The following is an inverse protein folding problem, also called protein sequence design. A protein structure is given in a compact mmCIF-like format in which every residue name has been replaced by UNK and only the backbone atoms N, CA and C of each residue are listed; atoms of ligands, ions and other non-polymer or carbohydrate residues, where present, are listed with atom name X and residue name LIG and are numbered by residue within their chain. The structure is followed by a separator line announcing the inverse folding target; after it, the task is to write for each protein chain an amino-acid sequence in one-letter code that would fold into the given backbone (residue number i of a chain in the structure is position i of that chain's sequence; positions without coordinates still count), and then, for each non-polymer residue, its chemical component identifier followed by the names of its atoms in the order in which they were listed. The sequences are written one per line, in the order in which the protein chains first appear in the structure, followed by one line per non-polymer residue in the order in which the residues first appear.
data_IF_479123495041
#
_entry.id   IF_479123495041
#
_cell.length_a   1.000
_cell.length_b   1.000
_cell.length_c   1.000
_cell.angle_alpha   90.00
_cell.angle_beta   90.00
_cell.angle_gamma   90.00
#
_symmetry.space_group_name_H-M   'P 1'
#
loop_
_entity.id
_entity.type
_entity.pdbx_description
1 polymer ?
#
# COMPACT_ATOMS: atom_id res chain seq x y z
N UNK A 1 10.37 11.52 -1.45
CA UNK A 1 10.46 10.40 -1.52
C UNK A 1 9.32 9.71 -2.39
N UNK A 2 9.66 8.22 -3.54
CA UNK A 2 8.70 8.19 -4.31
C UNK A 2 7.93 7.04 -3.96
N UNK A 3 7.81 6.38 -2.78
CA UNK A 3 7.41 4.96 -2.48
C UNK A 3 5.72 5.09 -2.31
N UNK A 4 5.05 5.30 -2.87
CA UNK A 4 3.74 5.68 -2.79
C UNK A 4 2.43 4.30 -3.28
N UNK A 5 3.42 3.43 -3.74
CA UNK A 5 2.48 2.51 -4.11
C UNK A 5 2.80 1.02 -2.82
N UNK A 6 1.76 -0.07 -2.66
CA UNK A 6 1.86 -0.88 -1.37
C UNK A 6 1.22 -2.52 -1.95
N UNK A 7 1.69 -3.21 -1.35
CA UNK A 7 0.59 -5.08 -0.89
C UNK A 7 0.27 -4.96 0.13
N UNK A 8 -1.20 -5.56 -0.26
CA UNK A 8 -2.36 -6.16 0.89
C UNK A 8 -1.71 -6.04 2.17
N UNK A 9 -0.42 -6.69 2.10
CA UNK A 9 0.08 -6.54 4.15
C UNK A 9 -0.08 -5.47 4.67
N UNK A 10 0.25 -4.56 4.01
CA UNK A 10 0.86 -3.21 4.53
C UNK A 10 -0.50 -3.11 5.02
N UNK A 11 -1.77 -2.65 4.52
CA UNK A 11 -2.65 -2.37 5.56
C UNK A 11 -3.55 -3.07 6.43
N UNK A 12 -3.24 -4.83 6.55
CA UNK A 12 -2.87 -5.65 7.80
C UNK A 12 -1.76 -4.54 8.98
N UNK A 13 -0.68 -4.47 8.12
CA UNK A 13 0.48 -4.18 9.41
C UNK A 13 0.00 -2.30 9.94
N UNK A 14 -0.61 -1.71 8.95
CA UNK A 14 -1.20 -0.37 9.30
C UNK A 14 -2.19 -1.14 11.08
N UNK A 15 -2.75 -1.40 10.70
CA UNK A 15 -4.13 -1.58 11.70
C UNK A 15 -4.45 -2.44 12.30
N UNK A 16 -4.13 -3.70 11.85
CA UNK A 16 -3.58 -4.87 12.82
C UNK A 16 -2.88 -5.11 13.58
N UNK A 17 -1.68 -4.64 13.37
CA UNK A 17 -0.13 -4.76 14.08
C UNK A 17 0.35 -3.60 14.47
N UNK A 18 -0.20 -2.38 13.98
CA UNK A 18 0.57 -1.02 14.63
C UNK A 18 -0.48 -0.52 14.94
N UNK A 19 -1.96 -0.93 14.98
CA UNK A 19 -3.06 -0.55 15.85
C UNK A 19 -3.23 0.83 15.50
N UNK A 20 -3.02 1.29 13.86
CA UNK A 20 -2.97 3.12 13.22
C UNK A 20 -4.49 3.12 13.02
N UNK A 21 -5.25 4.06 13.78
CA UNK A 21 -6.81 3.94 13.07
C UNK A 21 -6.75 4.42 11.93
N UNK A 22 -7.83 3.57 11.23
CA UNK A 22 -7.83 3.69 9.60
C UNK A 22 -8.92 5.32 9.79
N UNK A 23 -9.44 6.15 9.94
CA UNK A 23 -9.86 7.11 10.16
C UNK A 23 -9.11 8.18 9.89
N UNK A 24 -8.29 7.79 10.98
CA UNK A 24 -7.34 9.38 11.28
C UNK A 24 -6.38 8.93 9.77
N UNK A 25 -5.89 7.94 9.79
CA UNK A 25 -5.13 8.09 8.43
C UNK A 25 -6.00 8.46 7.11
N UNK A 26 -6.90 8.28 7.12
CA UNK A 26 -7.75 8.69 5.75
C UNK A 26 -8.41 10.27 5.75
N UNK A 27 -8.06 10.54 6.96
CA UNK A 27 -7.99 12.07 6.90
C UNK A 27 -6.48 12.61 6.91
N UNK A 28 -5.41 12.03 7.52
CA UNK A 28 -4.44 12.95 7.37
C UNK A 28 -3.79 12.33 6.12
N UNK A 29 -3.62 10.75 5.68
CA UNK A 29 -2.88 10.70 4.62
C UNK A 29 -3.89 10.48 3.15
N UNK A 30 -4.87 10.51 3.25
CA UNK A 30 -5.91 10.30 1.83
C UNK A 30 -5.41 8.98 1.27
N UNK A 31 -5.20 7.98 1.54
CA UNK A 31 -5.06 7.05 0.14
C UNK A 31 -5.78 6.69 -0.55
N UNK A 32 -5.69 6.20 -1.36
CA UNK A 32 -6.26 5.67 -2.56
C UNK A 32 -6.19 4.29 -2.76
N UNK A 33 -7.12 3.25 -3.76
CA UNK A 33 -7.42 1.97 -3.08
C UNK A 33 -6.47 1.26 -4.82
N UNK A 34 -5.88 0.23 -4.29
CA UNK A 34 -5.24 -0.75 -5.35
C UNK A 34 -5.79 -1.64 -5.21
N UNK A 35 -6.00 -2.46 -6.13
CA UNK A 35 -6.22 -3.89 -6.43
C UNK A 35 -5.47 -4.58 -7.10
N UNK A 36 -4.83 -3.90 -7.39
CA UNK A 36 -3.27 -4.54 -8.51
C UNK A 36 -2.71 -3.68 -9.14
N UNK A 37 -1.89 -4.46 -10.12
CA UNK A 37 -1.21 -3.79 -11.35
C UNK A 37 -1.86 -3.91 -12.62
N UNK A 38 -2.32 -2.78 -13.04
CA UNK A 38 -2.36 -3.23 -15.10
C UNK A 38 -1.23 -2.87 -15.91
N UNK A 39 -0.38 -4.03 -16.65
CA UNK A 39 0.38 -3.92 -17.37
C UNK A 39 0.22 -3.49 -18.24
N UNK A 40 0.22 -1.81 -18.95
CA UNK A 40 0.00 -1.93 -20.45
C UNK A 40 1.67 -2.25 -20.96
N UNK A 41 1.93 -3.80 -21.35
CA UNK A 41 3.40 -4.22 -21.64
C UNK A 41 2.82 -5.35 -22.42
N UNK A 42 3.84 -6.00 -23.36
CA UNK A 42 3.66 -6.53 -23.86
C UNK A 42 3.61 -6.82 -25.50
N UNK A 43 2.32 -7.16 -26.46
CA UNK A 43 2.30 -6.75 -28.16
C UNK A 43 2.09 -5.52 -27.62
N UNK A 44 2.46 -5.03 -29.23
CA UNK A 44 2.39 -3.53 -29.52
C UNK A 44 0.57 -3.66 -29.68
N UNK A 45 0.58 -1.70 -29.49
CA UNK A 45 -1.13 -1.20 -29.20
C UNK A 45 -1.82 -1.41 -28.23
N UNK A 46 -3.21 -1.60 -27.72
CA UNK A 46 -3.94 -1.43 -26.77
C UNK A 46 -3.63 -2.87 -25.99
N UNK A 47 -2.48 -3.56 -25.60
CA UNK A 47 -2.52 -4.88 -25.19
C UNK A 47 -1.78 -4.68 -23.66
N UNK A 48 -3.01 -5.18 -22.60
CA UNK A 48 -2.36 -5.15 -21.57
C UNK A 48 -2.83 -5.75 -20.79
N UNK A 49 -2.40 -6.67 -19.58
CA UNK A 49 -2.87 -7.49 -18.56
C UNK A 49 -2.77 -7.06 -17.56
N UNK A 50 -3.78 -7.76 -16.43
CA UNK A 50 -3.91 -7.46 -14.97
C UNK A 50 -3.30 -8.62 -13.86
N UNK A 51 -2.71 -8.12 -12.85
CA UNK A 51 -2.17 -8.39 -11.75
C UNK A 51 -3.05 -8.12 -10.63
N UNK A 52 -3.76 -8.53 -10.24
CA UNK A 52 -4.54 -8.33 -9.40
C UNK A 52 -4.55 -8.88 -8.14
N UNK A 53 -4.75 -8.27 -7.24
CA UNK A 53 -4.46 -8.98 -5.22
C UNK A 53 -5.49 -10.19 -5.08
N UNK A 54 -7.01 -10.08 -5.66
CA UNK A 54 -7.62 -10.85 -5.81
C UNK A 54 -7.38 -11.81 -6.72
N UNK A 55 -7.27 -13.64 -6.31
CA UNK A 55 -6.66 -14.38 -7.10
C UNK A 55 -7.87 -15.23 -7.70
N UNK A 56 -7.94 -15.84 -8.55
CA UNK A 56 -8.71 -16.66 -9.69
C UNK A 56 -8.42 -17.54 -10.72
N UNK A 57 -8.73 -18.36 -11.32
CA UNK A 57 -8.56 -19.51 -12.18
C UNK A 57 -8.24 -18.83 -13.45
N UNK A 58 -7.05 -18.23 -13.72
CA UNK A 58 -6.77 -17.47 -14.83
C UNK A 58 -7.02 -18.49 -16.48
N UNK A 59 -6.68 -19.83 -16.68
CA UNK A 59 -7.14 -20.58 -17.45
C UNK A 59 -8.81 -20.99 -17.92
N UNK A 60 -9.38 -20.70 -17.18
CA UNK A 60 -10.86 -20.54 -17.29
C UNK A 60 -11.25 -19.30 -17.80
N UNK A 61 -10.83 -18.11 -16.89
CA UNK A 61 -11.13 -16.99 -17.81
C UNK A 61 -10.87 -16.78 -19.47
N UNK A 62 -9.90 -17.53 -19.56
CA UNK A 62 -9.93 -17.61 -21.21
C UNK A 62 -10.80 -18.72 -22.08
N UNK A 63 -10.97 -19.74 -21.42
CA UNK A 63 -11.36 -20.68 -22.02
C UNK A 63 -12.63 -20.87 -22.20
N UNK A 64 -13.93 -20.05 -20.97
CA UNK A 64 -14.80 -19.59 -20.71
C UNK A 64 -15.94 -18.25 -20.66
N UNK A 65 -14.66 -17.38 -20.67
CA UNK A 65 -14.83 -15.77 -20.93
C UNK A 65 -14.03 -15.19 -21.90
N UNK A 66 -13.62 -15.94 -22.68
CA UNK A 66 -12.35 -15.26 -24.27
C UNK A 66 -12.02 -14.09 -23.28
N UNK A 67 -11.43 -13.83 -22.07
CA UNK A 67 -11.02 -12.39 -21.83
C UNK A 67 -9.63 -13.46 -20.83
N UNK A 68 -8.22 -13.14 -21.00
CA UNK A 68 -7.36 -13.16 -19.78
C UNK A 68 -7.69 -12.99 -18.37
N UNK A 69 -8.23 -11.60 -18.31
CA UNK A 69 -8.11 -10.40 -17.71
C UNK A 69 -9.75 -10.76 -16.29
N UNK A 70 -10.42 -11.83 -17.24
CA UNK A 70 -11.64 -11.55 -16.50
C UNK A 70 -11.82 -12.61 -15.52
N UNK A 71 -10.77 -13.64 -14.62
CA UNK A 71 -10.48 -14.44 -14.27
C UNK A 71 -10.73 -14.08 -12.17
N UNK A 72 -10.86 -12.86 -12.14
CA UNK A 72 -11.40 -12.65 -10.33
C UNK A 72 -12.02 -11.39 -10.56
N UNK A 73 -12.80 -10.88 -9.71
CA UNK A 73 -13.89 -9.57 -9.38
C UNK A 73 -12.74 -8.46 -9.19
N UNK A 74 -11.75 -8.40 -8.80
CA UNK A 74 -10.67 -7.25 -8.71
C UNK A 74 -10.19 -7.15 -9.88
N UNK A 75 -9.53 -8.26 -11.06
CA UNK A 75 -9.09 -8.01 -12.01
C UNK A 75 -10.05 -7.49 -12.94
N UNK A 76 -11.64 -7.88 -12.71
CA UNK A 76 -12.79 -6.87 -13.52
C UNK A 76 -12.70 -5.57 -13.21
N UNK A 77 -12.44 -4.95 -11.97
CA UNK A 77 -12.70 -3.75 -11.46
C UNK A 77 -11.59 -3.16 -11.75
N UNK A 78 -10.34 -3.39 -12.16
CA UNK A 78 -9.18 -2.88 -12.96
C UNK A 78 -9.43 -2.58 -14.21
N UNK A 79 -9.79 -3.71 -14.73
CA UNK A 79 -10.17 -3.16 -15.96
C UNK A 79 -11.29 -2.62 -16.53
N UNK A 80 -12.17 -2.24 -15.68
CA UNK A 80 -13.19 -0.86 -15.19
C UNK A 80 -13.62 0.15 -14.73
N UNK A 81 -12.53 0.61 -14.15
CA UNK A 81 -12.23 1.72 -13.82
C UNK A 81 -13.02 1.82 -12.27
N UNK A 82 -13.61 1.10 -11.89
CA UNK A 82 -13.76 0.69 -10.63
C UNK A 82 -13.85 0.27 -9.29
N UNK A 83 -14.95 1.09 -8.35
CA UNK A 83 -14.71 0.66 -6.81
C UNK A 83 -15.65 -0.54 -6.80
N UNK A 84 -14.94 -1.34 -5.33
CA UNK A 84 -16.71 -2.44 -5.33
C UNK A 84 -17.64 -1.49 -4.66
N UNK A 85 -18.13 -0.51 -4.48
CA UNK A 85 -19.55 0.30 -3.81
C UNK A 85 -20.54 0.01 -4.65
N UNK A 86 -21.39 -0.57 -4.43
CA UNK A 86 -22.66 -0.91 -5.21
C UNK A 86 -23.34 0.48 -5.10
N UNK A 87 -24.51 0.64 -5.73
CA UNK A 87 -25.47 2.16 -5.16
C UNK A 87 -26.97 1.47 -5.39
N UNK A 88 -27.54 1.07 -4.22
CA UNK A 88 -29.14 0.31 -4.22
C UNK A 88 -30.37 1.70 -5.04
N UNK A 89 -31.28 1.19 -4.75
CA UNK A 89 -32.44 1.89 -5.06
C UNK A 89 -32.11 3.01 -3.96
N UNK A 90 -32.38 4.13 -4.47
CA UNK A 90 -32.69 5.19 -3.29
C UNK A 90 -31.11 5.62 -3.12
N UNK A 91 -30.14 4.98 -3.36
CA UNK A 91 -28.65 5.74 -3.46
C UNK A 91 -28.37 5.49 -1.73
N UNK A 92 -28.85 4.34 -1.82
CA UNK A 92 -27.76 3.95 -0.64
C UNK A 92 -26.72 3.19 -0.90
N UNK A 93 -25.99 3.10 -0.36
CA UNK A 93 -24.15 2.63 -0.63
C UNK A 93 -23.99 1.53 0.14
N UNK A 94 -23.45 0.36 -0.69
CA UNK A 94 -23.26 -0.83 -0.07
C UNK A 94 -21.72 -1.04 -0.51
N UNK A 95 -20.96 -1.20 0.37
CA UNK A 95 -19.62 -1.43 0.34
C UNK A 95 -18.87 -2.99 0.30
N UNK A 96 -18.39 -3.52 -0.65
CA UNK A 96 -17.69 -5.05 -0.92
C UNK A 96 -16.39 -5.14 -0.75
N UNK A 97 -16.21 -4.03 0.24
CA UNK A 97 -14.17 -3.90 0.13
C UNK A 97 -14.01 -4.89 1.49
N UNK A 98 -14.33 -5.22 1.58
CA UNK A 98 -14.18 -6.82 3.14
C UNK A 98 -14.06 -8.10 2.43
N UNK A 99 -14.44 -7.99 0.74
CA UNK A 99 -14.58 -9.23 0.15
C UNK A 99 -13.24 -9.00 -0.95
N UNK A 100 -12.78 -7.97 -1.14
CA UNK A 100 -11.71 -7.48 -2.02
C UNK A 100 -10.31 -7.50 -1.72
N UNK A 101 -9.68 -8.43 -1.79
CA UNK A 101 -7.70 -8.10 -1.17
C UNK A 101 -7.53 -6.54 -1.85
N UNK A 102 -6.92 -5.63 -1.26
CA UNK A 102 -6.82 -3.80 -1.87
C UNK A 102 -5.16 -3.81 -0.76
N UNK A 103 -4.87 -2.89 -1.48
CA UNK A 103 -3.78 -2.36 -0.85
C UNK A 103 -4.11 -0.93 -1.01
N UNK A 104 -2.75 0.06 -0.46
CA UNK A 104 -2.79 1.43 -0.25
C UNK A 104 -1.72 1.93 -1.85
N UNK A 105 -2.67 2.97 -2.16
CA UNK A 105 -1.50 4.19 -2.27
C UNK A 105 -1.75 5.29 -1.64
N UNK A 106 -0.26 5.91 -1.22
CA UNK A 106 0.21 6.89 -0.21
C UNK A 106 0.59 7.65 -0.89
N UNK A 107 0.34 9.14 -0.49
CA UNK A 107 1.03 10.03 -0.52
C UNK A 107 2.46 10.39 0.33
N UNK A 108 3.41 10.42 -0.02
CA UNK A 108 4.92 10.02 0.93
C UNK A 108 5.39 11.28 1.58
N UNK A 109 4.78 12.00 1.31
CA UNK A 109 4.73 13.38 2.49
C UNK A 109 3.69 13.04 3.78
N UNK A 110 2.56 13.23 3.15
CA UNK A 110 1.61 12.68 3.71
C UNK A 110 1.31 11.40 4.63
N UNK A 111 1.87 11.00 4.76
CA UNK A 111 2.31 9.53 4.69
C UNK A 111 3.86 9.43 5.97
N UNK A 112 4.58 10.13 5.62
CA UNK A 112 5.83 10.14 6.41
C UNK A 112 5.41 10.90 7.79
N UNK A 113 4.74 12.10 7.08
CA UNK A 113 4.54 13.36 8.27
C UNK A 113 3.74 12.76 9.63
N UNK A 114 2.32 11.90 8.58
CA UNK A 114 1.36 11.18 9.83
C UNK A 114 2.33 10.10 10.59
N UNK A 115 3.26 9.29 9.78
CA UNK A 115 4.09 8.06 11.05
C UNK A 115 4.94 8.79 11.90
N UNK A 116 4.81 10.14 11.64
CA UNK A 116 5.98 10.91 12.34
C UNK A 116 5.68 11.31 13.77
N UNK A 117 4.20 11.88 13.19
CA UNK A 117 3.31 12.22 14.61
C UNK A 117 2.76 11.18 15.54
N UNK A 118 2.45 9.58 14.60
CA UNK A 118 1.91 8.85 15.48
C UNK A 118 3.26 7.99 16.54
N UNK A 119 4.41 7.83 15.82
CA UNK A 119 6.24 7.54 16.61
C UNK A 119 6.12 8.46 17.92
N UNK A 120 5.83 10.03 17.74
CA UNK A 120 6.78 10.78 18.82
C UNK A 120 4.88 10.45 20.26
N UNK A 121 4.04 10.23 19.24
CA UNK A 121 2.81 9.84 20.27
C UNK A 121 2.99 8.60 21.01
N UNK A 122 3.35 7.37 20.38
CA UNK A 122 3.73 6.10 20.85
C UNK A 122 4.79 6.12 21.51
N UNK A 123 5.20 7.61 22.27
CA UNK A 123 6.89 7.68 22.80
C UNK A 123 8.06 7.47 22.30
N UNK A 124 8.57 7.55 21.32
CA UNK A 124 9.27 7.38 20.27
C UNK A 124 10.00 8.91 20.68
N UNK A 125 11.51 8.77 20.78
CA UNK A 125 11.79 10.13 21.30
C UNK A 125 12.37 11.00 19.64
N UNK A 126 12.61 11.63 19.38
CA UNK A 126 12.98 12.50 18.28
C UNK A 126 13.98 13.43 18.40
N UNK A 127 15.77 12.89 17.66
CA UNK A 127 16.65 13.73 17.85
C UNK A 127 16.69 14.43 16.53
N UNK A 128 16.41 15.28 16.36
CA UNK A 128 17.55 16.06 15.08
C UNK A 128 18.77 16.41 14.76
N UNK A 129 19.36 15.45 14.27
CA UNK A 129 21.08 15.24 14.35
C UNK A 129 21.58 14.79 13.14
N UNK A 130 22.90 15.38 12.78
CA UNK A 130 23.35 14.83 11.66
C UNK A 130 24.84 13.81 12.10
N UNK A 131 24.58 12.91 11.56
CA UNK A 131 25.99 11.65 12.00
C UNK A 131 26.88 11.86 10.95
N UNK A 132 28.29 12.68 12.10
CA UNK A 132 29.82 12.20 11.42
C UNK A 132 30.44 11.20 11.15
N UNK A 133 30.37 10.21 12.33
CA UNK A 133 31.26 9.10 12.35
C UNK A 133 30.47 8.53 13.25
N UNK A 134 31.31 6.82 13.06
CA UNK A 134 30.57 5.46 13.85
C UNK A 134 32.14 4.99 14.73
N UNK A 135 31.63 4.68 15.80
CA UNK A 135 32.97 3.78 16.93
C UNK A 135 32.12 2.72 17.08
N UNK A 136 33.32 1.89 16.61
CA UNK A 136 33.58 0.39 16.72
C UNK A 136 33.75 0.20 17.98
N UNK A 137 33.22 -1.00 18.57
CA UNK A 137 34.02 -1.51 19.93
C UNK A 137 35.42 -2.30 19.78
N UNK A 138 35.61 -2.62 21.15
CA UNK A 138 37.58 -2.74 20.79
C UNK A 138 37.56 -4.01 20.07
N UNK A 139 36.81 -5.01 19.98
CA UNK A 139 37.24 -6.24 19.16
C UNK A 139 36.87 -5.38 17.11
N UNK A 140 36.34 -4.55 16.88
CA UNK A 140 35.47 -4.27 16.16
C UNK A 140 35.02 -5.20 15.12
N UNK A 141 33.72 -5.88 16.07
CA UNK A 141 32.55 -6.50 15.16
C UNK A 141 31.19 -5.71 15.53
N UNK A 142 31.42 -4.77 16.38
CA UNK A 142 30.07 -4.12 16.75
C UNK A 142 30.20 -2.90 16.97
N UNK A 143 28.92 -1.63 16.97
CA UNK A 143 29.23 -0.31 17.11
C UNK A 143 29.02 -0.14 18.56
N UNK A 144 29.58 0.88 19.08
CA UNK A 144 29.81 1.27 20.49
C UNK A 144 28.77 2.44 20.60
N UNK A 145 29.17 3.11 19.79
CA UNK A 145 27.84 4.83 19.66
C UNK A 145 27.91 5.46 18.23
N UNK A 146 27.85 6.14 18.01
CA UNK A 146 27.60 7.63 17.12
C UNK A 146 27.89 8.54 17.45
N UNK A 147 29.14 9.37 16.43
CA UNK A 147 29.15 10.53 16.85
C UNK A 147 28.55 11.95 16.21
N UNK A 148 28.24 12.78 16.60
CA UNK A 148 26.84 13.83 16.14
C UNK A 148 27.86 15.02 15.27
N UNK A 149 27.33 15.45 14.32
CA UNK A 149 28.19 17.20 14.15
C UNK A 149 28.37 18.03 15.17
N UNK A 150 28.09 18.08 16.38
CA UNK A 150 28.06 18.89 17.20
C UNK A 150 28.57 18.31 18.47
N UNK A 151 29.39 16.84 18.41
CA UNK A 151 29.98 16.48 19.32
C UNK A 151 29.09 16.26 20.34
#
# INVERSE_FOLDING_TARGET
GVGEATIPIMVKFLHAYLERDVHELYRKVQPTWKFGVKFEWGQPGDYYFNYAFHPGPVLDSVYYGGDFNEYSLGSMLISNERAPILTGEGGQLTSLIDRIPFAYHLDNGRFVAYLREEAVRDGVERLELSVDSFVPTGDGESLDHIVTDDG
#
